data_IF_237927430591
#
_entry.id   IF_237927430591
#
_cell.length_a   1.000
_cell.length_b   1.000
_cell.length_c   1.000
_cell.angle_alpha   90.00
_cell.angle_beta   90.00
_cell.angle_gamma   90.00
#
_symmetry.space_group_name_H-M   'P 1'
#
loop_
_entity.id
_entity.type
_entity.pdbx_description
1 polymer ?
#
# COMPACT_ATOMS: atom_id res chain seq x y z
N UNK A 1 -43.67 -15.35 10.02
CA UNK A 1 -42.67 -16.89 10.74
C UNK A 1 -41.83 -15.57 11.82
N UNK A 2 -41.39 -15.40 12.75
CA UNK A 2 -40.90 -14.90 13.58
C UNK A 2 -39.58 -15.55 14.76
N UNK A 3 -38.73 -15.25 14.90
CA UNK A 3 -37.45 -15.46 15.58
C UNK A 3 -37.42 -16.84 16.81
N UNK A 4 -36.85 -17.10 17.38
CA UNK A 4 -36.28 -16.24 18.45
C UNK A 4 -34.56 -16.50 18.86
N UNK A 5 -34.25 -15.89 18.66
CA UNK A 5 -33.09 -14.84 19.78
C UNK A 5 -33.06 -15.78 20.90
N UNK A 6 -31.95 -16.95 21.76
CA UNK A 6 -32.05 -17.37 22.81
C UNK A 6 -31.17 -17.76 23.05
N UNK A 7 -30.41 -16.48 24.08
CA UNK A 7 -29.28 -16.46 24.67
C UNK A 7 -28.98 -17.42 25.72
N UNK A 8 -27.85 -17.76 26.10
CA UNK A 8 -27.15 -18.26 27.88
C UNK A 8 -26.14 -17.69 27.94
N UNK A 9 -25.80 -17.12 28.88
CA UNK A 9 -24.51 -16.70 29.23
C UNK A 9 -24.10 -17.64 30.60
N UNK A 10 -22.77 -17.63 30.53
CA UNK A 10 -21.45 -18.16 31.30
C UNK A 10 -22.18 -19.56 31.54
N UNK A 11 -21.59 -20.59 31.96
CA UNK A 11 -21.54 -21.83 33.01
C UNK A 11 -20.13 -22.46 32.55
N UNK A 12 -19.52 -22.02 34.18
CA UNK A 12 -17.90 -22.14 34.08
C UNK A 12 -17.57 -23.64 34.01
N UNK A 13 -17.06 -24.15 33.08
CA UNK A 13 -16.78 -25.68 33.16
C UNK A 13 -15.44 -26.06 32.34
N UNK A 14 -14.26 -26.27 33.42
CA UNK A 14 -13.16 -26.48 33.21
C UNK A 14 -13.08 -27.52 32.01
N UNK A 15 -12.90 -27.03 30.53
CA UNK A 15 -12.36 -27.90 29.33
C UNK A 15 -10.97 -28.17 29.68
N UNK A 16 -10.39 -29.10 29.61
CA UNK A 16 -8.95 -29.91 29.32
C UNK A 16 -8.10 -28.58 28.21
N UNK A 17 -7.52 -28.42 28.54
CA UNK A 17 -6.47 -27.46 27.41
C UNK A 17 -6.16 -28.78 25.94
N UNK A 18 -7.22 -28.65 25.32
CA UNK A 18 -7.03 -29.73 24.81
C UNK A 18 -6.38 -28.92 23.26
N UNK A 19 -5.18 -29.19 22.89
CA UNK A 19 -4.45 -29.06 21.53
C UNK A 19 -4.57 -28.15 20.75
N UNK A 20 -5.19 -27.13 20.93
CA UNK A 20 -5.32 -25.77 19.80
C UNK A 20 -4.33 -25.36 19.99
N UNK A 21 -3.39 -25.49 18.70
CA UNK A 21 -2.29 -24.41 18.62
C UNK A 21 -2.77 -23.10 18.10
N UNK A 22 -3.12 -22.51 19.08
CA UNK A 22 -3.13 -20.84 18.96
C UNK A 22 -2.69 -20.97 17.78
N UNK A 23 -2.75 -20.61 16.84
CA UNK A 23 -2.98 -19.90 15.53
C UNK A 23 -2.84 -18.27 15.43
N UNK A 24 -1.51 -17.74 16.06
CA UNK A 24 -1.39 -16.70 15.70
C UNK A 24 -2.03 -16.44 14.18
N UNK A 25 -3.40 -15.59 13.70
CA UNK A 25 -3.66 -15.56 12.43
C UNK A 25 -3.54 -15.00 11.24
N UNK A 26 -1.49 -15.04 11.85
CA UNK A 26 -0.40 -14.39 10.23
C UNK A 26 -1.05 -14.85 8.99
N UNK A 27 -1.42 -14.07 8.04
CA UNK A 27 -1.94 -14.17 6.41
C UNK A 27 -0.57 -14.05 5.67
N UNK A 28 0.41 -14.23 5.99
CA UNK A 28 2.18 -13.86 4.95
C UNK A 28 1.69 -14.01 3.59
N UNK A 29 1.16 -14.53 3.12
CA UNK A 29 0.41 -14.94 1.88
C UNK A 29 0.05 -13.68 0.96
N UNK A 30 -1.18 -12.98 2.13
CA UNK A 30 -2.11 -11.73 2.07
C UNK A 30 -1.29 -10.79 2.15
N UNK A 31 -0.43 -10.44 3.13
CA UNK A 31 0.39 -9.57 3.21
C UNK A 31 1.43 -9.35 2.03
N UNK A 32 2.45 -10.22 1.37
CA UNK A 32 2.74 -10.54 0.20
C UNK A 32 1.51 -9.82 -0.60
N UNK A 33 0.69 -10.47 -1.38
CA UNK A 33 0.03 -10.16 -2.38
C UNK A 33 -0.94 -8.66 -2.30
N UNK A 34 -1.24 -8.15 -0.91
CA UNK A 34 -1.39 -6.88 -0.58
C UNK A 34 0.14 -6.00 -1.22
N UNK A 35 1.47 -6.18 -0.58
CA UNK A 35 2.60 -5.74 -1.12
C UNK A 35 3.05 -5.49 -2.79
N UNK A 36 2.21 -6.57 -3.14
CA UNK A 36 2.75 -6.58 -4.64
C UNK A 36 1.37 -5.57 -4.90
N UNK A 37 0.40 -5.56 -5.16
CA UNK A 37 -0.62 -4.60 -5.16
C UNK A 37 -0.13 -2.95 -4.60
N UNK A 38 0.45 -3.18 -4.10
CA UNK A 38 1.08 -1.72 -3.56
C UNK A 38 2.17 -1.32 -4.21
N UNK A 39 3.12 -1.80 -4.71
CA UNK A 39 4.25 -1.90 -5.80
C UNK A 39 3.37 -1.24 -7.02
N UNK A 40 2.47 -2.18 -7.66
CA UNK A 40 1.48 -1.71 -9.12
C UNK A 40 1.04 -0.43 -8.91
N UNK A 41 0.70 -0.20 -7.69
CA UNK A 41 0.09 1.26 -7.47
C UNK A 41 1.42 2.35 -7.82
N UNK A 42 2.40 1.91 -7.28
CA UNK A 42 3.86 2.79 -6.90
C UNK A 42 3.60 3.29 -8.74
N UNK A 43 4.43 1.93 -9.27
CA UNK A 43 4.49 2.40 -10.50
C UNK A 43 3.62 2.77 -11.37
N UNK A 44 2.07 2.77 -11.27
CA UNK A 44 0.84 3.30 -11.77
C UNK A 44 1.09 4.78 -12.00
N UNK A 45 1.10 4.97 -10.62
CA UNK A 45 1.40 6.82 -10.34
C UNK A 45 2.19 7.38 -10.75
N UNK A 46 3.47 6.36 -11.10
CA UNK A 46 4.62 7.10 -11.19
C UNK A 46 4.94 7.12 -12.87
N UNK A 47 4.11 6.55 -13.38
CA UNK A 47 3.42 6.30 -15.38
C UNK A 47 2.73 7.48 -15.42
N UNK A 48 1.84 8.47 -14.47
CA UNK A 48 1.45 9.82 -14.56
C UNK A 48 2.48 11.04 -14.89
N UNK A 49 3.79 10.86 -14.25
CA UNK A 49 4.31 11.79 -14.02
C UNK A 49 5.06 12.12 -15.71
N UNK A 50 5.18 11.88 -16.63
CA UNK A 50 5.18 11.90 -18.35
C UNK A 50 4.16 12.78 -18.28
N UNK A 51 2.49 12.38 -18.46
CA UNK A 51 1.34 12.67 -18.85
C UNK A 51 1.47 14.48 -18.47
N UNK A 52 1.87 14.50 -16.82
CA UNK A 52 1.42 16.06 -16.85
C UNK A 52 2.71 16.87 -17.13
N UNK A 53 3.92 16.48 -17.78
CA UNK A 53 4.43 17.22 -18.19
C UNK A 53 4.50 17.90 -19.41
N UNK A 54 4.14 16.84 -20.24
CA UNK A 54 3.99 16.59 -21.91
C UNK A 54 2.67 17.41 -21.99
N UNK A 55 1.76 17.54 -20.60
CA UNK A 55 0.75 18.59 -20.64
C UNK A 55 0.78 19.97 -20.85
N UNK A 56 1.92 20.33 -19.73
CA UNK A 56 2.59 21.54 -19.46
C UNK A 56 3.60 22.33 -20.91
N UNK A 57 4.48 21.17 -21.38
CA UNK A 57 5.03 21.72 -22.45
C UNK A 57 4.01 21.78 -24.29
N UNK A 58 2.94 21.18 -23.94
CA UNK A 58 2.04 20.81 -24.64
C UNK A 58 1.58 22.34 -24.70
N UNK A 59 0.58 22.99 -23.82
CA UNK A 59 0.16 24.28 -23.68
C UNK A 59 1.11 25.40 -23.56
N UNK A 60 2.22 24.91 -22.84
CA UNK A 60 3.44 26.39 -23.22
C UNK A 60 3.54 26.77 -25.12
N UNK A 61 3.97 25.60 -25.89
CA UNK A 61 3.80 25.41 -26.70
C UNK A 61 2.60 26.62 -27.78
N UNK A 62 1.52 25.96 -27.52
CA UNK A 62 0.59 26.43 -28.13
C UNK A 62 0.39 27.82 -27.42
N UNK A 63 0.30 28.13 -26.40
CA UNK A 63 0.60 29.63 -26.34
C UNK A 63 1.43 30.50 -26.73
N UNK A 64 2.70 29.69 -26.99
CA UNK A 64 3.97 30.68 -27.85
C UNK A 64 3.23 30.43 -29.55
N UNK A 65 2.68 29.86 -29.61
CA UNK A 65 2.22 29.49 -31.46
C UNK A 65 1.66 31.19 -32.19
N UNK A 66 2.02 30.85 -32.98
CA UNK A 66 2.46 32.62 -33.77
C UNK A 66 2.58 33.61 -33.05
N UNK A 67 3.35 33.89 -32.10
CA UNK A 67 4.22 35.00 -31.18
C UNK A 67 5.90 34.92 -32.45
N UNK A 68 6.02 36.50 -32.38
CA UNK A 68 7.00 36.84 -33.29
C UNK A 68 8.40 36.13 -32.54
N UNK A 69 7.67 36.11 -31.25
CA UNK A 69 9.44 35.65 -29.98
C UNK A 69 9.93 34.72 -30.02
N UNK A 70 8.43 33.63 -30.21
CA UNK A 70 8.33 32.47 -29.78
C UNK A 70 8.35 31.84 -28.47
N UNK A 71 8.08 32.69 -27.34
CA UNK A 71 7.78 32.77 -26.28
C UNK A 71 5.98 32.68 -26.41
N UNK A 72 5.63 32.57 -25.16
CA UNK A 72 4.06 32.47 -24.68
C UNK A 72 3.51 34.13 -24.94
N UNK A 73 2.41 34.59 -25.51
CA UNK A 73 1.99 35.64 -25.38
C UNK A 73 1.57 36.21 -23.60
N UNK A 74 2.02 37.20 -24.03
CA UNK A 74 1.57 37.91 -22.26
C UNK A 74 0.43 38.01 -21.38
N UNK A 75 -0.18 38.04 -22.55
CA UNK A 75 -1.85 37.62 -22.01
C UNK A 75 -1.94 36.12 -21.75
N UNK A 76 -1.24 35.25 -21.79
CA UNK A 76 -1.40 33.45 -21.53
C UNK A 76 -0.25 33.81 -19.95
N UNK A 77 0.59 34.38 -19.81
CA UNK A 77 1.45 34.20 -18.44
C UNK A 77 0.32 33.89 -17.11
N UNK A 78 -0.36 34.58 -17.17
CA UNK A 78 -1.21 34.62 -15.40
C UNK A 78 -1.82 32.74 -15.51
N UNK A 79 -2.40 32.72 -16.34
CA UNK A 79 -2.93 31.66 -16.60
C UNK A 79 -1.77 29.86 -16.85
N UNK A 80 -0.45 30.26 -17.72
CA UNK A 80 0.71 29.60 -17.48
C UNK A 80 1.39 28.93 -15.99
N UNK A 81 1.55 30.53 -15.58
CA UNK A 81 1.98 30.45 -13.87
C UNK A 81 1.02 29.20 -13.27
N UNK A 82 -0.29 29.84 -13.27
CA UNK A 82 -1.26 29.10 -13.04
C UNK A 82 -1.11 27.26 -12.98
N UNK A 83 -0.90 27.13 -14.06
CA UNK A 83 -1.32 25.77 -14.87
C UNK A 83 0.38 25.26 -13.94
N UNK A 84 1.42 25.80 -14.10
CA UNK A 84 2.69 24.86 -13.35
C UNK A 84 2.78 25.08 -12.50
N UNK A 85 1.81 25.69 -11.06
CA UNK A 85 1.93 25.55 -9.73
C UNK A 85 0.77 24.61 -9.31
N UNK A 86 0.15 24.49 -10.38
CA UNK A 86 -1.14 23.56 -10.01
C UNK A 86 -0.52 21.94 -10.29
N UNK A 87 -0.30 22.01 -11.74
CA UNK A 87 0.96 20.62 -11.92
C UNK A 87 1.79 20.28 -11.05
N UNK A 88 3.07 21.05 -10.85
CA UNK A 88 3.87 21.17 -9.85
C UNK A 88 3.26 20.57 -8.46
N UNK A 89 2.08 20.97 -8.04
CA UNK A 89 1.60 20.40 -6.17
C UNK A 89 0.82 18.93 -6.49
N UNK A 90 0.24 18.36 -8.03
CA UNK A 90 -0.14 17.29 -8.58
C UNK A 90 1.05 16.67 -8.85
N UNK A 91 2.01 17.08 -9.60
CA UNK A 91 3.70 16.31 -9.04
C UNK A 91 3.83 15.62 -8.10
N UNK A 92 4.39 16.52 -6.85
CA UNK A 92 4.62 16.11 -5.76
C UNK A 92 3.67 15.76 -5.01
N UNK A 93 2.18 15.30 -5.45
CA UNK A 93 1.26 14.33 -4.15
C UNK A 93 1.76 13.10 -4.55
N UNK A 94 1.83 13.13 -6.13
CA UNK A 94 2.23 11.48 -7.12
C UNK A 94 3.25 11.12 -6.32
N UNK A 95 4.21 11.69 -6.62
CA UNK A 95 5.93 11.67 -6.08
C UNK A 95 6.10 11.30 -4.60
N UNK A 96 4.72 11.68 -4.15
CA UNK A 96 4.75 11.53 -2.27
C UNK A 96 3.82 10.09 -2.34
N UNK A 97 3.00 9.73 -3.00
CA UNK A 97 1.92 8.65 -2.92
C UNK A 97 2.88 7.66 -3.22
N UNK A 98 3.28 7.64 -4.35
CA UNK A 98 4.00 6.25 -5.33
C UNK A 98 5.35 6.06 -4.08
N UNK A 99 6.02 7.00 -3.56
CA UNK A 99 7.15 6.86 -2.66
C UNK A 99 6.50 6.36 -1.27
N UNK A 100 5.47 6.60 -0.76
CA UNK A 100 4.52 5.70 0.55
C UNK A 100 3.88 4.40 0.00
N UNK A 101 3.32 4.25 -1.30
CA UNK A 101 3.35 2.78 -1.63
C UNK A 101 4.17 1.78 -1.88
N UNK A 102 5.38 2.60 -2.15
CA UNK A 102 6.64 1.04 -2.22
C UNK A 102 7.02 0.94 -1.03
N UNK A 103 7.09 2.07 -0.09
CA UNK A 103 7.33 1.71 1.82
C UNK A 103 6.73 0.70 2.18
N UNK A 104 5.26 1.18 2.43
CA UNK A 104 4.42 0.41 2.50
C UNK A 104 4.28 -0.99 2.27
N UNK A 105 4.50 -1.10 1.34
CA UNK A 105 4.78 -2.50 0.18
C UNK A 105 6.04 -3.27 0.68
N UNK A 106 7.16 -3.01 1.32
CA UNK A 106 8.19 -2.95 1.63
C UNK A 106 8.07 -3.79 2.84
N UNK A 107 8.04 -2.55 3.65
CA UNK A 107 7.49 -3.07 5.08
C UNK A 107 6.33 -4.51 5.46
N UNK A 108 5.42 -4.34 4.64
CA UNK A 108 4.58 -5.13 4.75
C UNK A 108 4.95 -6.95 3.69
N UNK A 109 5.98 -7.15 3.03
CA UNK A 109 6.71 -7.84 2.88
C UNK A 109 7.69 -8.35 3.86
N UNK A 110 8.51 -7.45 4.79
CA UNK A 110 9.12 -7.76 5.50
C UNK A 110 8.68 -8.25 6.60
N UNK A 111 7.06 -7.93 6.92
CA UNK A 111 6.33 -8.48 8.28
C UNK A 111 5.93 -9.91 7.68
N UNK A 112 5.67 -9.95 6.18
CA UNK A 112 5.22 -11.70 6.04
C UNK A 112 6.38 -12.32 6.40
N UNK A 113 7.81 -12.30 5.90
CA UNK A 113 8.84 -12.85 5.61
C UNK A 113 9.06 -13.02 7.29
N UNK A 114 9.19 -12.03 8.18
CA UNK A 114 9.60 -12.09 9.44
C UNK A 114 8.20 -13.56 10.48
N UNK A 115 7.29 -12.88 10.04
CA UNK A 115 6.03 -14.19 10.30
C UNK A 115 6.57 -15.62 10.25
N UNK A 116 6.99 -15.59 9.06
CA UNK A 116 7.38 -16.89 8.40
C UNK A 116 9.21 -17.84 8.95
N UNK A 117 9.63 -16.71 9.36
CA UNK A 117 10.90 -16.88 10.23
C UNK A 117 11.13 -17.27 11.27
N UNK A 118 9.89 -16.67 12.15
CA UNK A 118 9.32 -16.56 13.50
C UNK A 118 8.81 -18.37 13.94
N UNK A 119 7.85 -18.52 12.69
CA UNK A 119 6.75 -20.12 12.99
C UNK A 119 7.77 -20.69 12.05
N UNK A 120 8.90 -20.79 11.41
CA UNK A 120 9.71 -21.77 11.44
C UNK A 120 10.89 -22.22 12.62
N UNK A 121 11.05 -20.55 13.47
CA UNK A 121 11.96 -20.94 14.49
C UNK A 121 11.40 -21.58 15.99
N UNK A 122 9.84 -21.26 15.76
CA UNK A 122 9.41 -21.88 16.64
C UNK A 122 8.77 -23.28 17.06
N UNK A 123 8.31 -23.50 15.71
CA UNK A 123 8.47 -25.20 15.06
C UNK A 123 9.65 -25.88 15.41
N UNK A 124 10.83 -25.41 15.07
CA UNK A 124 11.94 -26.42 15.37
C UNK A 124 12.61 -26.39 16.69
N UNK A 125 12.28 -25.60 17.82
CA UNK A 125 12.12 -25.54 18.67
C UNK A 125 10.96 -26.90 19.52
N UNK A 126 9.35 -26.33 19.14
CA UNK A 126 8.90 -27.57 20.01
C UNK A 126 9.22 -28.81 19.60
N UNK A 127 9.56 -29.48 18.47
CA UNK A 127 9.89 -30.86 17.55
C UNK A 127 11.42 -30.73 18.49
N UNK A 128 11.73 -30.15 19.29
CA UNK A 128 13.16 -30.56 20.10
C UNK A 128 12.65 -30.68 21.66
N UNK A 129 11.58 -30.00 21.84
CA UNK A 129 11.34 -30.74 23.32
C UNK A 129 11.26 -32.66 23.45
N UNK A 130 12.00 -32.93 24.21
CA UNK A 130 11.78 -34.59 24.80
C UNK A 130 10.64 -34.64 25.26
N UNK A 131 10.24 -35.54 24.82
CA UNK A 131 8.86 -36.25 24.95
C UNK A 131 9.65 -37.24 26.45
N UNK A 132 9.65 -36.12 27.16
CA UNK A 132 9.73 -36.68 28.49
C UNK A 132 8.68 -37.96 28.73
N UNK A 133 8.59 -39.29 28.05
CA UNK A 133 7.54 -40.26 28.43
C UNK A 133 7.86 -40.44 30.05
N UNK A 134 6.44 -40.64 30.52
CA UNK A 134 5.93 -40.91 32.20
C UNK A 134 6.04 -41.69 31.99
#
# INVERSE_FOLDING_TARGET
>A
MTAPFGGKTHDGGNSPIGGGRLEIGAHPDTMRAVSQSLRNVGDDLDGLLPDIKDLIDTVEHEAAKNTSGGSAAPMFSPLLEALGASAGKVRKGIETSSSMCVHHADVLKQLADQFEANEHKNSSKINNIPTTSV
#
